data_IF_638950925004
#
_entry.id   IF_638950925004
#
_cell.length_a   1.000
_cell.length_b   1.000
_cell.length_c   1.000
_cell.angle_alpha   90.00
_cell.angle_beta   90.00
_cell.angle_gamma   90.00
#
_symmetry.space_group_name_H-M   'P 1'
#
loop_
_entity.id
_entity.type
_entity.pdbx_description
1 polymer ?
#
# COMPACT_ATOMS: atom_id res chain seq x y z
N UNK A 1 -20.46 -44.43 -40.03
CA UNK A 1 -20.20 -43.18 -40.31
C UNK A 1 -20.01 -42.90 -38.24
N UNK A 2 -18.97 -42.20 -38.49
CA UNK A 2 -18.73 -41.42 -36.65
C UNK A 2 -18.18 -42.11 -35.71
N UNK A 3 -17.00 -42.08 -35.82
CA UNK A 3 -15.29 -41.35 -35.78
C UNK A 3 -15.50 -41.02 -33.74
N UNK A 4 -14.52 -41.21 -33.26
CA UNK A 4 -13.61 -40.68 -32.46
C UNK A 4 -13.16 -41.77 -31.24
N UNK A 5 -12.26 -42.29 -30.96
CA UNK A 5 -10.59 -42.07 -30.89
C UNK A 5 -10.69 -41.20 -29.49
N UNK A 6 -9.28 -42.61 -29.05
CA UNK A 6 -9.21 -42.35 -27.39
C UNK A 6 -8.65 -41.49 -27.29
N UNK A 7 -8.55 -40.23 -25.98
CA UNK A 7 -7.79 -39.45 -25.49
C UNK A 7 -7.20 -39.94 -24.01
N UNK A 8 -5.89 -40.03 -23.69
CA UNK A 8 -5.03 -40.71 -22.99
C UNK A 8 -4.68 -39.32 -21.88
N UNK A 9 -4.16 -40.12 -20.79
CA UNK A 9 -3.70 -39.65 -19.31
C UNK A 9 -2.52 -38.88 -19.55
N UNK A 10 -2.25 -37.89 -19.13
CA UNK A 10 -0.75 -37.50 -18.67
C UNK A 10 -0.47 -36.33 -19.26
N UNK A 11 -0.47 -34.65 -19.16
CA UNK A 11 1.10 -34.22 -18.34
C UNK A 11 0.26 -32.96 -17.61
N UNK A 12 0.64 -33.04 -17.11
CA UNK A 12 0.56 -31.21 -15.72
C UNK A 12 1.60 -30.90 -16.29
N UNK A 13 1.48 -29.20 -16.98
CA UNK A 13 2.46 -28.52 -17.20
C UNK A 13 2.02 -27.30 -18.19
N UNK A 14 1.26 -26.01 -17.46
CA UNK A 14 0.91 -24.81 -17.85
C UNK A 14 2.12 -23.64 -16.90
N UNK A 15 3.22 -23.85 -17.64
CA UNK A 15 3.80 -22.60 -17.99
C UNK A 15 2.73 -21.71 -18.21
N UNK A 16 2.72 -20.22 -18.29
CA UNK A 16 2.28 -19.59 -18.91
C UNK A 16 3.20 -18.90 -19.14
N UNK A 17 3.85 -19.14 -20.36
CA UNK A 17 4.91 -18.08 -21.02
C UNK A 17 4.05 -16.98 -21.80
N UNK A 18 4.07 -16.21 -21.36
CA UNK A 18 3.47 -14.36 -21.62
C UNK A 18 4.76 -13.87 -22.41
N UNK A 19 4.99 -14.10 -23.77
CA UNK A 19 4.93 -13.05 -24.57
C UNK A 19 4.83 -12.16 -25.10
N UNK A 20 4.74 -11.09 -24.44
CA UNK A 20 3.90 -9.98 -24.83
C UNK A 20 5.25 -9.13 -25.74
N UNK A 21 4.89 -9.39 -26.93
CA UNK A 21 5.49 -8.63 -27.85
C UNK A 21 4.96 -6.94 -27.87
N UNK A 22 5.26 -6.05 -27.33
CA UNK A 22 5.70 -5.02 -27.47
C UNK A 22 5.95 -4.49 -28.65
N UNK A 23 5.54 -4.00 -29.60
CA UNK A 23 5.39 -3.15 -30.82
C UNK A 23 6.09 -2.01 -30.76
N UNK A 24 6.69 -1.10 -30.93
CA UNK A 24 7.43 -0.24 -30.29
C UNK A 24 6.55 0.71 -31.50
N UNK A 25 5.53 1.55 -31.75
CA UNK A 25 5.40 2.87 -32.34
C UNK A 25 5.75 4.27 -31.79
N UNK A 26 6.42 4.35 -31.88
CA UNK A 26 6.99 5.83 -31.22
C UNK A 26 6.52 7.07 -32.17
N UNK A 27 5.23 7.67 -31.22
CA UNK A 27 4.63 8.82 -31.75
C UNK A 27 5.71 10.14 -30.77
N UNK A 28 6.10 10.87 -31.35
CA UNK A 28 6.88 11.68 -30.75
C UNK A 28 5.89 12.73 -29.87
N UNK A 29 6.08 12.75 -29.09
CA UNK A 29 4.68 13.68 -28.38
C UNK A 29 5.72 14.37 -27.14
N UNK A 30 5.76 15.76 -27.14
CA UNK A 30 6.66 16.73 -26.79
C UNK A 30 7.21 16.01 -24.94
N UNK A 31 8.29 16.11 -25.02
CA UNK A 31 9.60 16.51 -23.72
C UNK A 31 8.63 17.51 -22.71
N UNK A 32 7.71 17.24 -21.34
CA UNK A 32 7.35 17.56 -20.32
C UNK A 32 8.66 17.49 -19.81
N UNK A 33 9.47 18.41 -19.29
CA UNK A 33 10.97 18.80 -18.36
C UNK A 33 9.86 17.31 -17.47
N UNK A 34 10.51 16.54 -16.74
CA UNK A 34 10.11 15.43 -16.05
C UNK A 34 11.53 16.12 -15.08
N UNK A 35 11.53 17.34 -14.76
CA UNK A 35 11.37 17.82 -13.03
C UNK A 35 10.40 16.58 -12.27
N UNK A 36 10.65 15.40 -11.94
CA UNK A 36 9.92 14.50 -10.98
C UNK A 36 9.87 14.86 -9.90
N UNK A 37 8.54 15.96 -9.31
CA UNK A 37 8.31 16.36 -8.03
C UNK A 37 9.30 15.62 -6.92
N UNK A 38 10.43 16.08 -6.29
CA UNK A 38 10.70 15.51 -5.18
C UNK A 38 9.91 15.85 -4.31
N UNK A 39 8.15 15.56 -4.51
CA UNK A 39 7.20 15.90 -3.74
C UNK A 39 7.59 14.68 -2.48
N UNK A 40 7.55 15.18 -0.93
CA UNK A 40 7.93 14.20 0.02
C UNK A 40 7.15 13.27 0.04
N UNK A 41 7.56 11.90 -0.48
CA UNK A 41 6.43 11.33 -0.60
C UNK A 41 6.08 10.42 0.96
N UNK A 42 5.59 11.27 2.21
CA UNK A 42 5.69 10.68 3.12
C UNK A 42 4.12 10.61 3.70
N UNK A 43 3.31 11.17 3.19
CA UNK A 43 2.06 11.24 3.58
C UNK A 43 1.11 10.01 3.06
N UNK A 44 1.91 8.79 2.44
CA UNK A 44 0.57 7.72 2.57
C UNK A 44 1.26 6.52 2.83
N UNK A 45 2.13 6.55 4.02
CA UNK A 45 3.04 5.40 4.40
C UNK A 45 3.61 4.57 3.27
N UNK A 46 3.70 4.71 2.16
CA UNK A 46 5.05 4.37 1.33
C UNK A 46 5.93 5.60 1.17
N UNK A 47 6.55 6.00 1.96
CA UNK A 47 7.61 6.88 1.40
C UNK A 47 8.72 6.53 1.27
N UNK A 48 9.66 6.91 0.32
CA UNK A 48 11.01 6.60 -0.34
C UNK A 48 11.80 5.87 0.70
N UNK A 49 11.70 6.54 1.74
CA UNK A 49 12.34 5.86 3.12
C UNK A 49 12.07 4.52 3.39
N UNK A 50 10.60 3.89 3.54
CA UNK A 50 9.85 2.77 3.49
C UNK A 50 10.00 1.89 2.75
N UNK A 51 10.22 2.38 0.81
CA UNK A 51 10.55 1.73 -0.07
C UNK A 51 11.68 1.25 0.10
N UNK A 52 12.89 2.27 -0.03
CA UNK A 52 14.25 1.83 0.08
C UNK A 52 14.44 0.98 1.05
N UNK A 53 13.70 0.44 2.52
CA UNK A 53 14.04 0.21 3.47
C UNK A 53 13.93 -1.93 2.81
N UNK A 54 12.40 -1.86 2.21
CA UNK A 54 12.52 -2.78 1.92
C UNK A 54 12.60 -3.11 0.54
N UNK A 55 13.27 -2.44 -0.60
CA UNK A 55 14.20 -2.83 -1.36
C UNK A 55 15.25 -3.03 -1.27
N UNK A 56 16.10 -2.78 0.10
CA UNK A 56 17.20 -3.31 0.42
C UNK A 56 16.56 -5.03 1.43
N UNK A 57 16.08 -4.66 2.18
CA UNK A 57 15.35 -5.78 3.00
C UNK A 57 15.31 -7.15 2.11
N UNK A 58 14.21 -7.02 1.07
CA UNK A 58 13.77 -8.21 0.30
C UNK A 58 14.91 -8.46 -0.35
N UNK A 59 16.06 -7.88 -1.33
CA UNK A 59 16.80 -7.46 -2.18
C UNK A 59 15.89 -7.43 -3.29
N UNK A 60 15.47 -6.58 -3.43
CA UNK A 60 14.30 -6.41 -4.74
C UNK A 60 15.30 -6.03 -5.90
N UNK A 61 15.23 -6.50 -7.31
CA UNK A 61 15.46 -6.65 -8.47
C UNK A 61 15.13 -4.85 -8.34
N UNK A 62 15.85 -4.28 -9.69
CA UNK A 62 15.72 -2.98 -10.25
C UNK A 62 14.88 -2.93 -10.88
N UNK A 63 14.15 -4.04 -11.80
CA UNK A 63 12.76 -4.23 -12.50
C UNK A 63 11.56 -4.50 -11.37
N UNK A 64 12.00 -5.19 -10.60
CA UNK A 64 10.65 -5.16 -9.14
C UNK A 64 10.80 -3.77 -8.70
N UNK A 65 11.59 -3.16 -9.06
CA UNK A 65 11.46 -1.61 -7.90
C UNK A 65 11.02 -0.75 -8.69
N UNK A 66 11.20 -0.63 -10.02
CA UNK A 66 10.85 0.21 -10.70
C UNK A 66 9.24 -0.39 -10.90
N UNK A 67 8.99 -1.85 -11.00
CA UNK A 67 7.00 -2.19 -10.90
C UNK A 67 6.34 -1.53 -9.80
N UNK A 68 7.07 -1.90 -9.07
CA UNK A 68 6.74 -1.48 -7.16
C UNK A 68 6.04 0.03 -7.37
N UNK A 69 7.39 1.00 -7.82
CA UNK A 69 7.43 2.18 -7.99
C UNK A 69 5.80 3.09 -8.34
N UNK A 70 5.77 2.10 -10.25
CA UNK A 70 5.14 2.20 -10.90
C UNK A 70 3.33 1.89 -10.11
N UNK A 71 3.34 1.13 -9.10
CA UNK A 71 2.04 1.19 -8.66
C UNK A 71 1.99 1.77 -8.16
N UNK A 72 2.76 2.01 -6.83
CA UNK A 72 2.25 2.99 -6.16
C UNK A 72 2.34 4.48 -6.47
N UNK A 73 3.00 4.99 -7.53
CA UNK A 73 2.90 6.10 -8.04
C UNK A 73 1.06 6.17 -8.76
N UNK A 74 0.59 4.96 -9.72
CA UNK A 74 -0.51 4.87 -10.31
C UNK A 74 -1.75 5.46 -8.68
N UNK A 75 -1.01 4.22 -7.73
CA UNK A 75 -2.47 4.36 -6.78
C UNK A 75 -2.45 5.56 -6.02
N UNK A 76 -1.20 6.80 -5.87
CA UNK A 76 -1.17 7.87 -5.35
C UNK A 76 -2.10 9.11 -5.75
N UNK A 77 -2.26 8.74 -7.07
CA UNK A 77 -3.80 9.78 -7.58
C UNK A 77 -5.36 9.72 -6.83
N UNK A 78 -5.12 8.15 -6.01
CA UNK A 78 -6.43 7.75 -5.54
C UNK A 78 -6.35 7.73 -4.30
N UNK A 79 -5.22 7.89 -3.42
CA UNK A 79 -4.79 8.14 -1.93
C UNK A 79 -5.09 9.70 -2.30
N UNK A 80 -4.33 10.48 -2.53
CA UNK A 80 -4.22 11.87 -2.22
C UNK A 80 -5.76 12.78 -2.09
N UNK A 81 -6.73 12.62 -2.59
CA UNK A 81 -7.73 13.48 -1.82
C UNK A 81 -8.22 12.45 -0.58
N UNK A 82 -8.03 11.33 -0.25
CA UNK A 82 -8.39 10.60 0.83
C UNK A 82 -7.40 10.77 2.28
N UNK A 83 -6.76 11.52 1.86
CA UNK A 83 -5.81 11.61 2.77
C UNK A 83 -5.40 13.44 3.27
N UNK A 84 -6.19 13.84 2.12
CA UNK A 84 -6.34 15.28 2.49
C UNK A 84 -7.39 15.67 3.22
N UNK A 85 -8.45 14.88 2.88
CA UNK A 85 -9.58 14.63 3.65
C UNK A 85 -9.73 14.31 5.23
N UNK A 86 -8.70 13.20 5.50
CA UNK A 86 -8.35 12.83 6.79
C UNK A 86 -7.86 13.92 7.12
N UNK A 87 -6.84 15.01 6.49
CA UNK A 87 -6.18 15.79 7.13
C UNK A 87 -7.37 16.89 7.79
N UNK A 88 -8.32 17.60 6.93
CA UNK A 88 -8.85 18.16 7.24
C UNK A 88 -10.36 17.80 7.97
N UNK A 89 -10.82 16.62 8.33
CA UNK A 89 -11.25 16.13 9.63
C UNK A 89 -10.26 16.28 10.98
N UNK A 90 -8.96 16.23 10.80
CA UNK A 90 -8.49 16.14 12.27
C UNK A 90 -8.22 18.03 12.64
N UNK A 91 -7.77 18.90 11.68
CA UNK A 91 -7.78 20.10 11.88
C UNK A 91 -9.58 20.47 12.00
N UNK A 92 -10.60 19.92 11.99
CA UNK A 92 -12.07 20.32 12.27
C UNK A 92 -11.56 19.62 13.22
N UNK A 93 -11.46 18.57 14.14
CA UNK A 93 -11.38 18.09 15.44
C UNK A 93 -11.12 19.29 16.47
N UNK A 94 -9.51 19.60 16.25
CA UNK A 94 -8.71 20.47 16.74
C UNK A 94 -9.37 21.90 17.53
N UNK A 95 -10.73 22.26 16.53
CA UNK A 95 -11.41 23.31 16.31
C UNK A 95 -12.13 23.28 17.69
N UNK A 96 -12.56 22.16 18.19
CA UNK A 96 -13.39 21.30 19.30
C UNK A 96 -12.25 20.93 20.45
N UNK A 97 -11.24 20.87 20.44
CA UNK A 97 -10.49 20.60 21.22
C UNK A 97 -10.21 21.67 21.88
N UNK A 98 -9.37 22.88 21.44
CA UNK A 98 -9.01 24.00 21.64
C UNK A 98 -9.76 24.71 22.26
N UNK A 99 -11.46 24.58 21.75
CA UNK A 99 -12.01 26.05 21.75
C UNK A 99 -13.62 25.38 22.22
N UNK A 100 -14.66 25.62 22.22
CA UNK A 100 -15.85 25.05 22.65
C UNK A 100 -16.02 23.94 22.35
N UNK A 101 -16.37 23.05 22.99
CA UNK A 101 -16.61 21.60 22.59
C UNK A 101 -18.14 21.94 22.40
N UNK A 102 -18.28 20.74 21.01
CA UNK A 102 -19.67 20.72 20.61
C UNK A 102 -19.94 18.80 20.01
N UNK A 103 -20.78 17.82 21.28
CA UNK A 103 -20.58 16.66 20.86
C UNK A 103 -21.25 16.12 19.72
N UNK A 104 -22.45 17.22 19.45
CA UNK A 104 -23.26 16.90 17.94
C UNK A 104 -21.98 16.76 16.60
N UNK A 105 -21.66 18.00 16.86
CA UNK A 105 -20.16 18.00 15.47
C UNK A 105 -19.27 17.34 15.48
N UNK A 106 -18.77 17.23 16.83
CA UNK A 106 -17.77 16.62 17.11
C UNK A 106 -18.42 14.85 16.55
N UNK A 107 -19.06 14.55 16.96
CA UNK A 107 -19.67 12.86 16.30
C UNK A 107 -20.02 13.16 14.79
N UNK A 108 -20.56 14.17 13.91
CA UNK A 108 -20.69 14.47 12.88
C UNK A 108 -19.03 14.51 11.84
N UNK A 109 -18.45 15.11 12.65
CA UNK A 109 -17.04 15.01 11.54
C UNK A 109 -16.26 13.86 12.36
N UNK A 110 -16.21 12.65 13.19
CA UNK A 110 -16.25 11.68 13.47
C UNK A 110 -16.81 11.03 12.76
N UNK A 111 -17.79 10.88 12.23
CA UNK A 111 -18.81 9.92 11.56
C UNK A 111 -17.97 10.23 9.77
N UNK A 112 -17.56 11.48 9.41
CA UNK A 112 -17.12 11.74 7.94
C UNK A 112 -15.81 11.01 7.95
N UNK A 113 -14.54 11.46 8.96
CA UNK A 113 -13.04 10.55 9.02
C UNK A 113 -13.41 9.24 9.46
N UNK A 114 -14.26 8.40 9.97
CA UNK A 114 -14.53 6.97 9.77
C UNK A 114 -14.46 6.72 8.73
N UNK A 115 -15.27 7.11 7.41
CA UNK A 115 -15.71 6.81 6.09
C UNK A 115 -14.39 6.79 5.24
N UNK A 116 -13.70 8.17 5.60
CA UNK A 116 -12.31 8.49 5.10
C UNK A 116 -11.08 7.41 5.28
N UNK A 117 -11.34 6.86 6.39
CA UNK A 117 -10.28 5.70 7.45
C UNK A 117 -10.52 4.83 6.40
N UNK A 118 -12.00 4.41 6.38
CA UNK A 118 -12.74 2.81 5.77
C UNK A 118 -11.92 2.67 4.35
N UNK A 119 -11.96 4.06 3.48
CA UNK A 119 -11.42 4.08 1.85
C UNK A 119 -9.81 3.96 1.99
N UNK A 120 -9.41 4.54 3.04
CA UNK A 120 -7.45 4.52 3.13
C UNK A 120 -7.67 3.39 3.28
N UNK A 121 -8.11 2.70 4.67
CA UNK A 121 -7.83 1.13 4.51
C UNK A 121 -7.94 -0.22 3.64
N UNK A 122 -8.84 0.17 2.59
CA UNK A 122 -9.20 -0.85 1.37
C UNK A 122 -8.19 -0.45 0.26
N UNK A 123 -7.75 0.86 -0.07
CA UNK A 123 -6.68 0.74 -0.92
C UNK A 123 -5.78 0.67 -0.32
N UNK A 124 -5.42 0.67 0.34
CA UNK A 124 -3.42 0.56 1.30
C UNK A 124 -3.75 -1.11 1.81
N UNK A 125 -4.50 -1.91 1.62
CA UNK A 125 -4.74 -3.21 1.49
C UNK A 125 -4.40 -3.59 0.42
N UNK A 126 -5.16 -3.26 -1.01
CA UNK A 126 -5.12 -3.32 -2.08
C UNK A 126 -3.53 -3.17 -3.12
N UNK A 127 -2.91 -2.39 -2.18
CA UNK A 127 -1.65 -1.77 -2.72
C UNK A 127 -0.65 -2.74 -2.02
N UNK A 128 -0.71 -2.92 -0.57
CA UNK A 128 -0.13 -4.31 -0.16
C UNK A 128 -0.28 -5.42 -0.47
N UNK A 129 -1.45 -5.56 -1.41
CA UNK A 129 -1.59 -7.06 -1.76
C UNK A 129 -0.98 -7.32 -3.47
N UNK A 130 -1.09 -6.35 -4.27
CA UNK A 130 -0.49 -6.32 -5.09
C UNK A 130 1.09 -5.99 -5.26
N UNK A 131 1.73 -5.44 -4.21
CA UNK A 131 3.07 -5.48 -3.61
C UNK A 131 3.54 -6.69 -4.02
N UNK A 132 2.76 -7.10 -2.86
CA UNK A 132 3.54 -8.55 -2.07
C UNK A 132 3.03 -9.63 -3.17
N UNK A 133 2.04 -9.68 -4.11
CA UNK A 133 2.35 -10.75 -5.55
C UNK A 133 3.32 -10.59 -6.57
N UNK A 134 4.13 -9.55 -6.42
CA UNK A 134 5.77 -9.39 -7.26
C UNK A 134 6.73 -9.68 -6.21
N UNK A 135 6.74 -10.41 -5.28
CA UNK A 135 7.42 -11.09 -4.64
C UNK A 135 7.81 -12.17 -4.93
N UNK A 136 9.21 -12.61 -5.02
CA UNK A 136 9.07 -14.22 -4.88
C UNK A 136 9.02 -14.90 -3.67
N UNK A 137 8.73 -16.20 -3.84
CA UNK A 137 8.04 -16.71 -2.86
C UNK A 137 9.21 -16.57 -1.48
N UNK A 138 10.38 -16.68 -1.71
CA UNK A 138 11.48 -16.51 -0.36
C UNK A 138 11.52 -14.90 0.04
N UNK A 139 10.98 -14.25 -1.00
CA UNK A 139 10.60 -12.65 -0.48
C UNK A 139 9.38 -12.73 0.32
N UNK A 140 8.67 -13.01 -0.14
CA UNK A 140 7.07 -13.56 0.65
C UNK A 140 7.24 -14.11 1.79
N UNK A 141 7.99 -15.10 2.22
CA UNK A 141 8.38 -15.79 3.34
C UNK A 141 8.94 -14.51 4.65
N UNK A 142 10.02 -13.86 4.00
CA UNK A 142 10.72 -12.93 4.62
C UNK A 142 9.62 -12.04 4.86
N UNK A 143 9.35 -11.50 4.31
CA UNK A 143 8.18 -10.29 4.51
C UNK A 143 7.82 -10.44 5.52
N UNK A 144 6.86 -11.79 5.38
CA UNK A 144 5.76 -12.81 6.77
C UNK A 144 6.30 -12.82 8.18
N UNK A 145 8.09 -13.03 8.29
CA UNK A 145 8.68 -13.17 9.37
C UNK A 145 8.92 -11.70 9.50
N UNK A 146 9.07 -10.69 8.88
CA UNK A 146 9.28 -9.54 9.46
C UNK A 146 7.67 -8.61 10.41
N UNK A 147 6.98 -8.99 9.24
CA UNK A 147 5.30 -8.87 10.00
C UNK A 147 5.31 -9.61 11.14
N UNK A 148 5.65 -10.61 11.60
CA UNK A 148 5.44 -11.41 12.58
C UNK A 148 6.14 -10.66 13.96
N UNK A 149 7.48 -10.62 13.56
CA UNK A 149 8.53 -9.90 14.04
C UNK A 149 7.99 -8.17 14.44
N UNK A 150 7.60 -7.63 13.61
CA UNK A 150 6.65 -6.55 14.27
C UNK A 150 5.76 -6.51 15.10
N UNK A 151 4.77 -7.33 14.41
CA UNK A 151 3.58 -7.74 15.87
C UNK A 151 4.36 -8.14 17.27
N UNK A 152 5.25 -8.98 17.22
CA UNK A 152 5.37 -9.46 18.48
C UNK A 152 6.44 -8.06 19.55
N UNK A 153 6.67 -7.63 18.72
CA UNK A 153 7.35 -6.40 19.75
C UNK A 153 6.47 -5.11 20.01
N UNK A 154 5.21 -4.81 18.81
CA UNK A 154 3.96 -3.97 19.33
C UNK A 154 3.83 -4.66 20.28
N UNK A 155 3.10 -5.97 20.77
CA UNK A 155 2.43 -6.71 21.72
C UNK A 155 3.22 -6.33 23.05
N UNK A 156 4.56 -6.57 22.61
CA UNK A 156 5.88 -6.62 23.89
C UNK A 156 5.66 -4.83 24.48
N UNK A 157 5.59 -3.84 23.49
CA UNK A 157 5.31 -2.54 23.84
C UNK A 157 4.20 -2.75 25.08
N UNK A 158 2.95 -2.89 24.31
CA UNK A 158 1.66 -2.73 24.66
C UNK A 158 1.61 -3.62 26.31
N UNK A 159 2.17 -4.88 26.55
CA UNK A 159 2.35 -5.05 28.09
C UNK A 159 3.03 -4.30 28.48
N UNK A 160 4.11 -3.82 28.53
CA UNK A 160 5.25 -3.12 29.25
C UNK A 160 4.57 -2.08 28.70
N UNK A 161 3.25 -1.24 28.62
CA UNK A 161 2.86 0.38 28.97
C UNK A 161 2.68 0.53 30.85
N UNK A 162 3.12 1.40 31.53
CA UNK A 162 2.57 1.47 32.75
C UNK A 162 1.14 1.48 32.98
N UNK A 163 0.73 1.11 33.89
CA UNK A 163 -0.71 0.55 34.46
C UNK A 163 -0.99 2.04 34.61
N UNK A 164 -1.29 2.88 34.67
CA UNK A 164 -1.65 4.03 35.84
C UNK A 164 -1.04 5.36 36.10
N UNK A 165 -1.81 6.40 36.61
CA UNK A 165 -1.03 7.34 36.85
C UNK A 165 -0.30 7.21 38.56
N UNK A 166 0.51 7.65 38.65
CA UNK A 166 1.38 7.68 39.81
C UNK A 166 0.20 7.92 41.09
N UNK A 167 -0.38 7.33 42.11
CA UNK A 167 -0.57 7.22 43.08
C UNK A 167 -0.21 8.92 43.93
N UNK A 168 -1.18 10.14 43.85
CA UNK A 168 -0.39 10.96 44.72
C UNK A 168 -1.55 11.35 45.73
#
# INVERSE_FOLDING_TARGET
MRSQAMKSIRIRLLVAAMAVVFAATVAKSQSADTQAAAMHHHEFGFGDHMMGFFADYLNLSDAQQTQMKAVIAKEHATLKPLVQQLHQTHQQLRQYEEGAYDEAKVRAVAAQESQTVTELTVQKTRIHSELFQMLTPDQQAKMKEFEARHEARMQKRMSQAPSGPPEE
#
